data_IF_634372906436
#
_entry.id   IF_634372906436
#
_cell.length_a   1.000
_cell.length_b   1.000
_cell.length_c   1.000
_cell.angle_alpha   90.00
_cell.angle_beta   90.00
_cell.angle_gamma   90.00
#
_symmetry.space_group_name_H-M   'P 1'
#
loop_
_entity.id
_entity.type
_entity.pdbx_description
1 polymer ?
#
# COMPACT_ATOMS: atom_id res chain seq x y z
N UNK A 1 18.35 -20.77 18.01
CA UNK A 1 18.12 -19.06 18.33
C UNK A 1 17.78 -18.16 17.17
N UNK A 2 16.71 -17.99 16.77
CA UNK A 2 16.41 -16.94 15.48
C UNK A 2 17.10 -15.62 15.24
N UNK A 3 17.44 -15.49 14.39
CA UNK A 3 18.47 -14.38 14.44
C UNK A 3 17.33 -12.95 13.46
N UNK A 4 16.58 -12.09 14.49
CA UNK A 4 15.73 -10.94 14.31
C UNK A 4 16.27 -9.98 13.92
N UNK A 5 16.24 -9.40 12.89
CA UNK A 5 16.37 -8.51 12.09
C UNK A 5 15.19 -7.47 11.17
N UNK A 6 15.06 -6.45 11.72
CA UNK A 6 14.22 -5.04 11.14
C UNK A 6 15.18 -4.04 10.69
N UNK A 7 14.85 -4.17 9.55
CA UNK A 7 15.61 -2.58 8.64
C UNK A 7 14.09 -1.90 8.15
N UNK A 8 14.83 -0.77 8.34
CA UNK A 8 13.73 0.14 7.97
C UNK A 8 14.98 1.15 6.69
N UNK A 9 13.92 1.48 5.68
CA UNK A 9 14.62 2.17 4.92
C UNK A 9 14.59 3.69 5.36
N UNK A 10 15.62 4.57 4.99
CA UNK A 10 15.80 6.01 4.90
C UNK A 10 14.80 6.54 4.12
N UNK A 11 14.77 7.67 4.46
CA UNK A 11 13.45 8.61 3.34
C UNK A 11 14.06 10.14 3.30
N UNK A 12 13.74 10.07 1.66
CA UNK A 12 13.16 11.93 1.83
C UNK A 12 12.19 12.29 1.33
N UNK A 13 11.52 13.27 1.86
CA UNK A 13 10.24 13.41 1.59
C UNK A 13 10.42 15.47 1.55
N UNK A 14 9.21 15.39 0.42
CA UNK A 14 8.90 16.97 0.20
C UNK A 14 9.48 17.56 -1.64
N UNK A 15 9.25 18.77 -1.81
CA UNK A 15 9.18 19.04 -3.26
C UNK A 15 10.52 19.19 -3.79
N UNK A 16 11.70 18.77 -3.04
CA UNK A 16 13.02 18.44 -3.38
C UNK A 16 13.81 17.31 -2.95
N UNK A 17 12.66 16.32 -2.71
CA UNK A 17 13.25 15.00 -2.51
C UNK A 17 14.43 14.45 -3.33
N UNK A 18 13.91 14.37 -4.96
CA UNK A 18 15.29 13.89 -5.74
C UNK A 18 16.57 14.67 -5.48
N UNK A 19 16.46 16.08 -5.04
CA UNK A 19 17.94 16.62 -5.32
C UNK A 19 19.21 15.71 -3.90
N UNK A 20 18.48 15.38 -2.94
CA UNK A 20 19.36 14.13 -2.25
C UNK A 20 19.83 12.81 -2.92
N UNK A 21 19.44 12.63 -4.14
CA UNK A 21 19.87 11.06 -4.80
C UNK A 21 21.55 11.17 -5.02
N UNK A 22 21.84 12.36 -4.98
CA UNK A 22 23.56 11.39 -5.29
C UNK A 22 24.63 11.87 -3.83
N UNK A 23 23.79 12.46 -2.78
CA UNK A 23 24.33 12.16 -1.12
C UNK A 23 23.63 10.69 -0.86
N UNK A 24 22.42 10.31 -1.26
CA UNK A 24 22.33 8.66 -0.29
C UNK A 24 22.22 7.98 -1.42
N UNK A 25 22.47 8.27 -2.80
CA UNK A 25 23.48 6.98 -3.80
C UNK A 25 24.58 6.47 -3.71
N UNK A 26 25.10 7.70 -4.30
CA UNK A 26 26.87 7.64 -4.52
C UNK A 26 27.27 6.39 -3.62
N UNK A 27 27.63 6.48 -2.18
CA UNK A 27 28.12 5.28 -1.44
C UNK A 27 27.73 4.06 -1.91
N UNK A 28 26.58 3.41 -3.05
CA UNK A 28 26.31 2.66 -3.38
C UNK A 28 26.71 1.80 -5.14
N UNK A 29 27.19 3.28 -5.67
CA UNK A 29 27.79 3.23 -7.30
C UNK A 29 27.41 4.48 -8.02
N UNK A 30 27.96 4.66 -9.45
CA UNK A 30 26.96 5.95 -9.62
C UNK A 30 26.08 5.46 -11.20
N UNK A 31 26.01 3.62 -11.55
CA UNK A 31 25.11 3.79 -12.34
C UNK A 31 24.14 3.19 -12.09
N UNK A 32 22.94 3.68 -11.87
CA UNK A 32 21.22 3.38 -11.92
C UNK A 32 20.73 2.97 -13.18
N UNK A 33 19.75 2.05 -12.65
CA UNK A 33 18.32 1.49 -13.84
C UNK A 33 17.53 2.04 -13.12
N UNK A 34 16.71 2.52 -13.93
CA UNK A 34 15.09 3.03 -13.52
C UNK A 34 14.10 1.99 -14.26
N UNK A 35 13.63 1.03 -13.31
CA UNK A 35 12.62 0.10 -13.58
C UNK A 35 11.36 0.70 -13.48
N UNK A 36 10.56 1.39 -14.63
CA UNK A 36 9.38 1.79 -14.09
C UNK A 36 8.40 1.70 -15.65
N UNK A 37 7.29 2.05 -15.71
CA UNK A 37 6.26 2.32 -16.52
C UNK A 37 6.33 3.50 -17.21
N UNK A 38 5.60 3.52 -18.79
CA UNK A 38 5.86 4.92 -19.52
C UNK A 38 5.36 5.67 -18.79
N UNK A 39 4.12 5.84 -18.08
CA UNK A 39 3.55 6.89 -17.64
C UNK A 39 3.79 7.33 -16.27
N UNK A 40 4.81 6.56 -15.45
CA UNK A 40 5.65 6.85 -14.25
C UNK A 40 6.84 7.94 -14.74
N UNK A 41 7.33 7.16 -15.91
CA UNK A 41 8.34 8.09 -16.50
C UNK A 41 8.16 9.00 -16.99
N UNK A 42 7.24 9.33 -17.81
CA UNK A 42 6.82 10.91 -18.25
C UNK A 42 6.51 11.48 -17.21
N UNK A 43 5.43 11.39 -16.33
CA UNK A 43 5.20 12.06 -14.90
C UNK A 43 6.24 12.41 -14.27
N UNK A 44 7.98 12.09 -14.46
CA UNK A 44 8.42 12.01 -13.26
C UNK A 44 10.06 12.26 -14.04
N UNK A 45 10.15 12.50 -15.21
CA UNK A 45 11.46 12.69 -15.89
C UNK A 45 12.28 13.47 -15.43
N UNK A 46 11.62 14.82 -16.29
CA UNK A 46 12.06 16.15 -15.93
C UNK A 46 12.56 16.26 -14.76
N UNK A 47 11.59 16.07 -13.16
CA UNK A 47 12.54 16.00 -11.70
C UNK A 47 13.76 15.14 -11.34
N UNK A 48 14.03 13.87 -12.13
CA UNK A 48 15.06 13.11 -12.08
C UNK A 48 15.99 13.76 -12.88
N UNK A 49 16.07 13.78 -14.31
CA UNK A 49 16.97 14.44 -15.05
C UNK A 49 17.44 15.53 -14.64
N UNK A 50 16.36 16.25 -13.75
CA UNK A 50 17.01 17.91 -13.02
C UNK A 50 17.92 17.85 -11.82
N UNK A 51 17.73 16.75 -10.96
CA UNK A 51 18.35 16.37 -9.82
C UNK A 51 19.48 15.47 -10.45
N UNK A 52 20.03 14.93 -11.43
CA UNK A 52 20.75 14.18 -11.63
C UNK A 52 21.68 14.74 -13.04
N UNK A 53 21.15 15.56 -13.48
CA UNK A 53 22.42 16.32 -14.44
C UNK A 53 23.64 16.62 -14.25
N UNK A 54 23.96 17.00 -13.37
CA UNK A 54 25.48 17.64 -12.76
C UNK A 54 26.01 16.74 -11.79
N UNK A 55 25.15 14.95 -11.36
CA UNK A 55 25.47 14.89 -10.35
C UNK A 55 26.91 13.60 -10.69
N UNK A 56 26.78 12.73 -9.74
CA UNK A 56 27.82 11.49 -10.13
C UNK A 56 26.84 10.66 -10.19
N UNK A 57 25.51 10.23 -9.90
CA UNK A 57 25.20 9.41 -10.16
C UNK A 57 24.37 9.47 -11.67
N UNK A 58 24.21 8.54 -12.57
CA UNK A 58 23.85 8.57 -14.43
C UNK A 58 22.66 7.46 -14.02
N UNK A 59 21.56 7.95 -14.72
CA UNK A 59 20.54 7.30 -15.16
C UNK A 59 20.21 6.63 -15.94
N UNK A 60 20.02 5.45 -17.13
CA UNK A 60 19.06 4.83 -17.48
C UNK A 60 17.63 4.19 -17.07
N UNK A 61 16.85 4.43 -18.26
CA UNK A 61 15.17 3.93 -18.13
C UNK A 61 15.43 2.47 -18.82
N UNK A 62 14.61 1.93 -18.28
CA UNK A 62 14.42 0.38 -18.56
C UNK A 62 12.60 0.21 -18.13
N UNK A 63 11.43 0.07 -19.10
CA UNK A 63 10.32 -0.23 -19.11
C UNK A 63 10.17 -2.01 -18.91
N UNK A 64 9.50 -2.16 -17.76
CA UNK A 64 8.94 -3.19 -17.15
C UNK A 64 7.74 -3.47 -18.12
N UNK A 65 7.49 -5.00 -18.51
CA UNK A 65 6.45 -5.25 -19.33
C UNK A 65 5.34 -5.19 -18.43
N UNK A 66 4.59 -4.39 -17.25
CA UNK A 66 3.54 -4.04 -17.40
C UNK A 66 3.00 -4.85 -16.01
N UNK A 67 3.24 -6.36 -16.18
CA UNK A 67 3.01 -6.74 -14.52
C UNK A 67 3.51 -7.26 -14.02
N UNK A 68 3.54 -7.15 -13.05
CA UNK A 68 4.45 -7.37 -11.66
C UNK A 68 4.24 -8.75 -11.32
N UNK A 69 5.33 -9.64 -12.41
CA UNK A 69 5.31 -11.11 -12.70
C UNK A 69 6.90 -11.45 -12.41
N UNK A 70 7.05 -13.12 -11.91
CA UNK A 70 8.52 -13.79 -12.44
C UNK A 70 8.83 -13.58 -13.77
N UNK A 71 7.73 -13.52 -14.34
CA UNK A 71 8.35 -13.49 -16.04
C UNK A 71 8.87 -12.24 -16.51
N UNK A 72 8.39 -10.72 -15.83
CA UNK A 72 9.08 -9.55 -16.45
C UNK A 72 9.90 -9.54 -15.67
N UNK A 73 10.58 -10.14 -14.66
CA UNK A 73 11.56 -10.29 -13.74
C UNK A 73 13.06 -10.91 -14.65
N UNK A 74 12.64 -12.49 -14.88
CA UNK A 74 13.30 -12.97 -16.17
C UNK A 74 13.90 -12.33 -17.17
N UNK A 75 13.35 -11.47 -17.71
CA UNK A 75 13.52 -11.17 -19.21
C UNK A 75 14.31 -9.25 -18.47
N UNK A 76 14.03 -8.59 -17.57
CA UNK A 76 14.79 -7.73 -17.29
C UNK A 76 16.06 -8.02 -16.75
N UNK A 77 16.46 -9.40 -15.88
CA UNK A 77 17.38 -9.98 -15.65
C UNK A 77 18.40 -10.29 -16.87
N UNK A 78 18.15 -10.16 -18.07
CA UNK A 78 19.02 -10.62 -19.42
C UNK A 78 19.55 -8.75 -19.77
N UNK A 79 18.65 -8.12 -19.39
CA UNK A 79 18.88 -6.82 -20.28
C UNK A 79 20.52 -6.68 -19.85
N UNK A 80 20.82 -6.02 -20.92
CA UNK A 80 22.71 -5.41 -20.11
C UNK A 80 23.08 -4.51 -19.53
N UNK A 81 22.36 -3.30 -19.48
CA UNK A 81 22.38 -2.12 -18.82
C UNK A 81 21.51 -2.66 -17.37
N UNK A 82 20.53 -3.54 -17.01
CA UNK A 82 20.49 -3.68 -16.06
C UNK A 82 21.53 -4.63 -15.08
N UNK A 83 22.29 -5.73 -16.04
CA UNK A 83 23.38 -6.08 -15.60
C UNK A 83 24.59 -5.05 -15.22
N UNK A 84 24.92 -4.14 -15.70
CA UNK A 84 25.90 -3.34 -15.29
C UNK A 84 25.60 -2.04 -14.93
N UNK A 85 23.94 -2.16 -14.10
CA UNK A 85 24.40 -1.13 -12.76
C UNK A 85 24.79 -1.36 -11.78
N UNK A 86 24.71 -0.79 -10.98
CA UNK A 86 25.22 -0.82 -9.74
C UNK A 86 23.97 -0.76 -8.75
N UNK A 87 23.04 -0.54 -9.00
CA UNK A 87 21.66 -0.16 -8.25
C UNK A 87 20.52 -0.08 -9.07
N UNK A 88 19.40 -0.35 -8.55
CA UNK A 88 18.00 -0.01 -9.05
C UNK A 88 17.07 0.94 -8.50
N UNK A 89 16.56 2.03 -9.12
CA UNK A 89 15.68 2.77 -9.00
C UNK A 89 14.14 2.12 -9.69
N UNK A 90 13.32 1.65 -8.39
CA UNK A 90 12.42 1.02 -8.29
C UNK A 90 11.15 2.49 -8.78
N UNK A 91 10.79 3.44 -9.87
CA UNK A 91 10.01 4.28 -9.94
C UNK A 91 8.78 4.16 -10.43
N UNK A 92 7.56 4.29 -10.19
CA UNK A 92 5.61 4.38 -10.18
C UNK A 92 4.88 3.79 -9.04
N UNK A 93 3.71 2.99 -9.33
CA UNK A 93 3.07 2.33 -8.90
C UNK A 93 3.35 1.36 -7.48
N UNK A 94 2.72 0.55 -7.29
CA UNK A 94 2.76 -1.09 -6.42
C UNK A 94 3.36 -1.68 -7.65
N UNK A 95 2.99 -2.20 -9.05
CA UNK A 95 3.55 -3.08 -9.50
C UNK A 95 4.74 -2.85 -10.42
N UNK A 96 5.32 -1.39 -10.57
CA UNK A 96 6.59 -1.51 -10.96
C UNK A 96 7.58 -1.41 -9.96
N UNK A 97 7.62 -1.08 -8.66
CA UNK A 97 7.95 -0.73 -7.41
C UNK A 97 8.19 -2.52 -7.00
N UNK A 98 7.15 -3.02 -7.02
CA UNK A 98 7.23 -5.16 -7.12
C UNK A 98 8.27 -5.17 -7.64
N UNK A 99 8.13 -4.92 -8.70
CA UNK A 99 9.01 -5.98 -9.89
C UNK A 99 10.39 -5.47 -9.86
N UNK A 100 10.76 -4.10 -9.63
CA UNK A 100 11.82 -3.60 -9.53
C UNK A 100 12.49 -4.04 -8.14
N UNK A 101 11.72 -4.61 -7.34
CA UNK A 101 12.25 -5.05 -5.50
C UNK A 101 12.57 -6.64 -5.95
N UNK A 102 11.77 -7.58 -6.47
CA UNK A 102 12.42 -8.38 -7.01
C UNK A 102 13.46 -8.82 -7.62
N UNK A 103 13.18 -7.78 -8.97
CA UNK A 103 14.57 -7.96 -9.70
C UNK A 103 15.97 -7.65 -8.78
N UNK A 104 15.51 -6.78 -8.10
CA UNK A 104 16.95 -5.98 -7.19
C UNK A 104 17.53 -7.03 -6.20
N UNK A 105 16.13 -7.70 -5.42
CA UNK A 105 16.61 -9.00 -4.93
C UNK A 105 17.36 -10.36 -5.41
N UNK A 106 16.83 -10.70 -6.16
CA UNK A 106 17.67 -11.34 -7.52
C UNK A 106 19.33 -11.51 -7.86
N UNK A 107 19.04 -10.10 -8.32
CA UNK A 107 20.47 -9.60 -8.87
C UNK A 107 21.28 -8.90 -7.78
N UNK A 108 20.96 -9.32 -6.68
CA UNK A 108 21.85 -9.07 -5.11
C UNK A 108 22.25 -7.50 -5.43
N UNK A 109 21.48 -6.76 -5.48
CA UNK A 109 21.73 -5.24 -5.96
C UNK A 109 20.93 -4.03 -4.92
N UNK A 110 21.34 -3.03 -4.38
CA UNK A 110 20.86 -2.11 -3.60
C UNK A 110 19.60 -1.43 -4.11
N UNK A 111 18.34 -1.26 -3.84
CA UNK A 111 17.30 -0.56 -4.35
C UNK A 111 16.70 0.63 -3.51
N UNK A 112 16.04 1.66 -4.39
CA UNK A 112 15.79 3.18 -3.83
C UNK A 112 14.89 2.92 -4.70
N UNK A 113 13.17 3.27 -4.06
CA UNK A 113 12.23 3.58 -4.51
C UNK A 113 11.36 5.02 -4.96
N UNK A 114 10.99 5.22 -6.10
CA UNK A 114 10.56 6.41 -5.99
C UNK A 114 8.91 6.32 -7.06
N UNK A 115 8.05 6.60 -5.20
CA UNK A 115 6.77 6.35 -5.48
C UNK A 115 5.83 7.21 -6.62
N UNK A 116 5.55 7.31 -7.47
CA UNK A 116 4.79 8.14 -8.26
C UNK A 116 3.32 8.78 -7.63
N UNK A 117 2.71 7.65 -7.17
CA UNK A 117 1.02 7.58 -6.52
C UNK A 117 1.05 7.04 -4.93
N UNK A 118 0.52 7.76 -4.44
CA UNK A 118 0.00 7.52 -3.09
C UNK A 118 -0.95 6.83 -2.88
N UNK A 119 -0.89 5.23 -3.12
CA UNK A 119 -1.99 3.99 -2.92
C UNK A 119 -1.81 3.32 -1.92
N UNK A 120 -0.57 2.60 -1.77
CA UNK A 120 -0.22 1.54 -1.07
C UNK A 120 1.32 1.86 -0.10
N UNK A 121 1.37 1.52 0.49
CA UNK A 121 3.17 1.16 0.95
C UNK A 121 3.98 0.48 0.62
N UNK A 122 3.48 0.11 -0.78
CA UNK A 122 4.87 -0.84 -1.75
C UNK A 122 6.13 -0.60 -1.55
N UNK A 123 5.97 1.05 -1.69
CA UNK A 123 7.47 1.23 -1.73
C UNK A 123 8.50 1.64 -0.68
N UNK A 124 7.70 1.35 0.35
CA UNK A 124 8.29 0.65 2.28
C UNK A 124 8.86 -0.78 2.30
N UNK A 125 7.76 -1.48 2.28
CA UNK A 125 7.28 -2.61 2.24
C UNK A 125 8.49 -3.61 1.71
N UNK A 126 8.86 -4.87 2.84
CA UNK A 126 9.75 -5.72 1.96
C UNK A 126 8.95 -6.48 0.95
N UNK A 127 7.38 -7.08 1.67
CA UNK A 127 6.43 -7.51 0.93
C UNK A 127 6.24 -6.89 -0.66
N UNK A 128 5.84 -8.00 -1.90
CA UNK A 128 5.80 -7.68 -2.62
C UNK A 128 4.57 -8.56 -3.28
N UNK A 129 3.66 -7.99 -4.48
CA UNK A 129 2.38 -8.94 -4.72
C UNK A 129 2.68 -9.37 -6.19
N UNK A 130 2.69 -10.01 -6.76
CA UNK A 130 2.91 -11.13 -7.62
C UNK A 130 1.80 -12.14 -8.58
N UNK A 131 1.62 -11.80 -9.73
CA UNK A 131 0.66 -12.14 -10.74
C UNK A 131 0.97 -13.00 -11.70
N UNK A 132 0.36 -13.61 -12.82
CA UNK A 132 0.49 -14.34 -13.44
C UNK A 132 0.89 -12.61 -14.72
N UNK A 133 1.21 -13.28 -16.17
CA UNK A 133 0.87 -12.42 -17.25
C UNK A 133 -0.51 -12.18 -17.27
N UNK A 134 -1.24 -12.86 -17.03
CA UNK A 134 -2.94 -12.52 -17.47
C UNK A 134 -3.45 -12.18 -16.38
N UNK A 135 -2.80 -11.01 -15.92
CA UNK A 135 -3.12 -10.81 -14.48
C UNK A 135 -3.85 -11.06 -13.70
N UNK A 136 -3.70 -12.46 -13.54
CA UNK A 136 -3.86 -13.61 -12.16
C UNK A 136 -3.34 -13.26 -11.15
N UNK A 137 -3.83 -13.18 -9.62
CA UNK A 137 -2.88 -12.93 -8.74
C UNK A 137 -2.66 -14.58 -8.37
N UNK A 138 -0.89 -14.51 -8.23
CA UNK A 138 -0.13 -15.51 -8.14
C UNK A 138 0.16 -15.61 -6.76
N UNK A 139 1.16 -15.24 -6.05
CA UNK A 139 1.81 -14.98 -4.85
C UNK A 139 1.53 -13.90 -4.17
N UNK A 140 2.46 -13.45 -3.30
CA UNK A 140 2.96 -12.46 -2.54
C UNK A 140 4.54 -13.35 -1.99
N UNK A 141 5.57 -12.47 -2.13
CA UNK A 141 6.83 -12.96 -1.86
C UNK A 141 7.21 -11.53 -0.92
N UNK A 142 8.49 -12.07 0.12
CA UNK A 142 8.99 -10.90 0.92
C UNK A 142 10.04 -11.15 0.70
N UNK A 143 11.23 -10.39 -0.10
CA UNK A 143 12.26 -10.17 -0.05
C UNK A 143 12.95 -9.90 1.51
N UNK A 144 14.32 -10.00 1.21
CA UNK A 144 15.17 -10.00 2.86
C UNK A 144 15.49 -8.63 3.13
N UNK A 145 15.36 -7.78 2.39
CA UNK A 145 15.63 -6.50 3.13
C UNK A 145 14.35 -5.56 2.08
N UNK A 146 13.61 -4.32 2.65
CA UNK A 146 13.06 -3.23 1.90
C UNK A 146 14.34 -2.46 1.65
N UNK A 147 13.84 -1.10 1.06
CA UNK A 147 14.70 -0.79 -0.15
C UNK A 147 15.85 0.11 0.87
N UNK A 148 16.61 0.16 0.33
CA UNK A 148 17.72 1.55 1.48
C UNK A 148 17.36 2.60 1.41
N UNK A 149 16.33 3.37 0.88
CA UNK A 149 15.81 4.43 0.79
C UNK A 149 14.43 5.28 -0.01
N UNK A 150 13.76 5.74 0.41
CA UNK A 150 12.71 6.14 -0.36
C UNK A 150 12.45 7.69 -0.98
N UNK A 151 12.59 8.24 -2.14
CA UNK A 151 12.07 9.65 -2.67
C UNK A 151 11.03 9.74 -2.92
N UNK A 152 10.80 10.72 -2.03
CA UNK A 152 8.66 11.08 -1.81
C UNK A 152 8.72 12.98 -2.08
N UNK A 153 8.74 12.54 -3.43
CA UNK A 153 8.08 13.85 -4.32
C UNK A 153 6.56 14.38 -4.23
N UNK A 154 6.74 15.28 -3.02
CA UNK A 154 5.38 15.67 -2.78
C UNK A 154 4.64 16.33 -3.99
N UNK A 155 5.85 16.74 -4.97
CA UNK A 155 5.05 17.78 -6.32
C UNK A 155 4.29 16.38 -7.07
N UNK A 156 5.33 15.13 -7.23
CA UNK A 156 5.03 14.21 -8.15
C UNK A 156 3.66 13.08 -7.32
N UNK A 157 3.24 13.51 -6.10
CA UNK A 157 2.15 12.63 -5.49
C UNK A 157 1.20 14.08 -6.03
N UNK A 158 1.27 15.47 -5.83
CA UNK A 158 -0.06 16.22 -5.65
C UNK A 158 -0.50 16.21 -7.65
N UNK A 159 0.95 15.99 -8.50
CA UNK A 159 0.34 15.70 -9.89
C UNK A 159 0.01 14.73 -10.32
N UNK A 160 -0.30 13.51 -9.84
CA UNK A 160 -1.04 12.14 -9.45
C UNK A 160 -2.70 12.75 -9.69
N UNK A 161 -3.24 11.27 -10.27
CA UNK A 161 -4.26 11.34 -10.37
C UNK A 161 -5.23 11.06 -9.18
N UNK A 162 -5.87 12.19 -8.39
CA UNK A 162 -6.05 12.24 -6.82
C UNK A 162 -7.48 10.70 -6.75
N UNK A 163 -7.53 10.43 -7.53
CA UNK A 163 -8.26 8.47 -6.92
C UNK A 163 -7.32 7.63 -6.68
N UNK A 164 -5.91 8.00 -6.45
CA UNK A 164 -4.64 7.26 -6.39
C UNK A 164 -4.45 7.51 -4.60
N UNK A 165 -4.78 8.93 -4.42
CA UNK A 165 -4.25 9.30 -3.33
C UNK A 165 -5.63 8.73 -2.04
N UNK A 166 -6.80 9.39 -2.60
CA UNK A 166 -8.45 8.61 -2.54
C UNK A 166 -8.21 7.93 -1.77
N UNK A 167 -7.30 6.61 -2.46
CA UNK A 167 -7.44 4.93 -2.47
C UNK A 167 -6.59 4.51 -1.65
N UNK A 168 -5.54 5.66 -1.57
CA UNK A 168 -4.11 5.40 -0.28
C UNK A 168 -4.62 5.53 1.15
N UNK A 169 -5.18 6.69 1.01
CA UNK A 169 -6.31 7.37 2.41
C UNK A 169 -7.24 6.40 3.31
N UNK A 170 -7.92 5.16 1.67
CA UNK A 170 -9.36 4.10 2.21
C UNK A 170 -8.20 3.18 2.83
N UNK A 171 -7.46 2.93 2.29
CA UNK A 171 -6.25 1.84 2.46
C UNK A 171 -5.60 1.93 3.88
N UNK A 172 -4.81 3.16 4.46
CA UNK A 172 -4.36 3.47 5.14
C UNK A 172 -5.03 3.47 6.51
N UNK A 173 -6.32 3.81 6.38
CA UNK A 173 -7.50 3.70 7.57
C UNK A 173 -7.64 2.51 8.19
N UNK A 174 -7.23 1.16 7.51
CA UNK A 174 -7.38 -0.35 8.12
C UNK A 174 -6.57 -0.16 8.90
N UNK A 175 -5.44 0.10 8.83
CA UNK A 175 -3.97 -0.57 9.05
C UNK A 175 -3.95 -0.68 10.49
N UNK A 176 -4.33 0.73 11.81
CA UNK A 176 -4.44 0.15 12.89
C UNK A 176 -5.61 -0.55 13.56
N UNK A 177 -7.02 -0.63 12.23
CA UNK A 177 -7.84 -1.59 12.84
C UNK A 177 -7.70 -2.91 13.18
N UNK A 178 -6.96 -3.33 11.82
CA UNK A 178 -6.71 -4.99 11.38
C UNK A 178 -5.29 -5.40 12.07
N UNK A 179 -4.46 -4.39 12.32
CA UNK A 179 -3.18 -5.16 12.98
C UNK A 179 -3.63 -5.14 14.49
N UNK A 180 -4.41 -3.97 15.29
CA UNK A 180 -5.00 -4.30 16.44
C UNK A 180 -5.94 -5.33 16.79
N UNK A 181 -6.75 -5.47 15.75
CA UNK A 181 -7.80 -7.29 15.97
C UNK A 181 -7.46 -7.91 15.70
N UNK A 182 -6.67 -8.48 14.92
CA UNK A 182 -5.54 -9.74 14.82
C UNK A 182 -4.65 -10.37 15.79
N UNK A 183 -3.81 -8.71 16.31
CA UNK A 183 -3.52 -9.98 17.09
C UNK A 183 -3.94 -9.18 18.84
N UNK A 184 -4.70 -8.59 18.76
CA UNK A 184 -5.97 -8.92 20.37
C UNK A 184 -5.97 -10.18 20.99
N UNK A 185 -5.43 -10.08 22.46
CA UNK A 185 -5.58 -11.50 23.24
C UNK A 185 -3.88 -12.30 22.83
N UNK A 186 -3.12 -11.83 21.97
CA UNK A 186 -2.21 -12.72 21.83
C UNK A 186 -0.46 -11.81 22.08
N UNK A 187 -0.59 -11.26 23.40
CA UNK A 187 0.69 -10.22 23.27
C UNK A 187 1.60 -11.42 24.07
N UNK A 188 1.53 -12.53 24.56
CA UNK A 188 2.60 -13.82 24.61
C UNK A 188 2.86 -14.65 23.65
N UNK A 189 2.21 -14.09 21.72
CA UNK A 189 2.60 -15.28 21.32
C UNK A 189 3.26 -14.05 20.22
N UNK A 190 3.48 -12.81 20.49
CA UNK A 190 4.00 -11.83 19.60
C UNK A 190 5.65 -11.64 19.82
N UNK A 191 6.52 -11.89 18.72
CA UNK A 191 7.57 -11.51 18.81
C UNK A 191 8.07 -9.95 19.21
N UNK A 192 9.39 -9.25 19.95
CA UNK A 192 9.70 -7.78 20.26
C UNK A 192 8.94 -6.77 18.96
N UNK A 193 9.40 -7.40 17.55
CA UNK A 193 9.46 -6.79 17.14
C UNK A 193 7.86 -6.90 16.07
N UNK A 194 7.13 -7.67 16.32
CA UNK A 194 5.28 -7.54 16.44
C UNK A 194 5.23 -6.98 16.95
N UNK A 195 5.40 -6.75 18.82
CA UNK A 195 4.69 -5.89 19.78
C UNK A 195 5.33 -4.38 19.04
N UNK A 196 5.97 -3.99 18.90
CA UNK A 196 6.45 -2.73 18.62
C UNK A 196 5.96 -2.32 17.21
N UNK A 197 5.42 -3.14 16.46
CA UNK A 197 4.72 -2.95 14.92
C UNK A 197 3.08 -2.76 15.34
N UNK A 198 2.38 -3.40 16.28
CA UNK A 198 1.11 -3.16 16.99
C UNK A 198 0.75 -2.22 17.56
N UNK A 199 2.25 -1.61 18.35
CA UNK A 199 1.67 -0.58 18.93
C UNK A 199 2.21 0.86 18.14
N UNK A 200 2.75 0.48 16.56
CA UNK A 200 2.92 1.89 15.75
C UNK A 200 2.05 1.99 15.24
N UNK A 201 1.39 0.82 15.15
CA UNK A 201 -0.44 0.68 14.05
C UNK A 201 -1.21 1.88 14.60
N UNK A 202 -1.25 2.18 15.82
CA UNK A 202 -1.58 3.08 16.90
C UNK A 202 -1.82 4.83 15.68
N UNK A 203 -0.48 4.84 15.16
CA UNK A 203 0.18 5.92 14.16
C UNK A 203 -0.37 6.61 13.09
N UNK A 204 -1.63 5.40 12.37
CA UNK A 204 -1.26 4.61 10.82
C UNK A 204 -2.58 5.77 10.72
N UNK A 205 -3.33 6.00 11.74
CA UNK A 205 -4.84 6.49 11.96
C UNK A 205 -4.86 8.06 11.35
N UNK A 206 -4.43 8.78 13.03
CA UNK A 206 -4.54 10.74 13.12
C UNK A 206 -4.30 11.02 12.07
N UNK A 207 -3.00 10.90 11.51
CA UNK A 207 -2.78 11.66 10.07
C UNK A 207 -3.79 11.70 9.28
N UNK A 208 -4.02 10.45 8.89
CA UNK A 208 -5.16 10.87 7.76
C UNK A 208 -6.57 11.49 8.15
N UNK A 209 -6.56 11.60 8.93
CA UNK A 209 -7.96 11.88 10.00
C UNK A 209 -7.84 13.46 9.95
N UNK A 210 -6.55 13.73 10.14
CA UNK A 210 -6.49 14.87 10.21
C UNK A 210 -5.95 16.21 9.07
N UNK A 211 -5.57 15.16 8.19
CA UNK A 211 -4.99 15.89 6.72
C UNK A 211 -5.01 15.49 5.27
N UNK A 212 -6.43 14.39 6.02
CA UNK A 212 -6.67 13.50 4.27
C UNK A 212 -7.67 14.56 3.18
N UNK A 213 -8.87 15.13 4.14
CA UNK A 213 -9.18 16.16 3.52
C UNK A 213 -8.61 17.43 2.41
N UNK A 214 -8.19 17.67 3.64
CA UNK A 214 -7.31 18.96 2.96
C UNK A 214 -5.96 18.42 1.45
N UNK A 215 -5.42 17.18 1.83
CA UNK A 215 -3.85 16.40 0.73
C UNK A 215 -5.40 16.40 -0.36
N UNK A 216 -6.40 15.60 0.02
CA UNK A 216 -7.25 15.43 -1.72
C UNK A 216 -7.80 16.75 -2.24
N UNK A 217 -8.14 18.02 -1.59
CA UNK A 217 -8.49 19.26 -2.23
C UNK A 217 -6.90 19.88 -2.70
N UNK A 218 -5.74 19.80 -1.91
CA UNK A 218 -4.51 20.16 -2.35
C UNK A 218 -4.23 19.35 -3.89
N UNK A 219 -4.28 17.99 -3.59
CA UNK A 219 -4.31 16.62 -4.83
C UNK A 219 -4.89 17.37 -6.10
N UNK A 220 -6.21 17.36 -5.99
CA UNK A 220 -7.51 18.01 -7.14
C UNK A 220 -6.63 19.32 -7.91
N UNK A 221 -6.20 20.14 -7.09
CA UNK A 221 -5.11 21.68 -7.34
C UNK A 221 -3.91 21.05 -7.52
N UNK A 222 -3.44 20.03 -8.14
CA UNK A 222 -1.87 19.88 -8.19
C UNK A 222 -1.19 20.73 -7.55
N UNK A 223 -1.50 20.75 -6.43
CA UNK A 223 -0.61 21.69 -4.81
C UNK A 223 -0.09 20.89 -4.50
N UNK A 224 1.69 20.99 -4.04
CA UNK A 224 2.28 20.54 -3.34
C UNK A 224 2.54 21.01 -1.93
N UNK A 225 1.90 20.50 -0.98
CA UNK A 225 1.54 20.79 0.63
C UNK A 225 2.00 20.00 1.40
N UNK A 226 2.03 20.69 2.49
CA UNK A 226 2.04 20.26 4.14
C UNK A 226 1.23 19.05 4.36
N UNK A 227 0.23 18.53 3.92
CA UNK A 227 -0.89 17.88 3.94
C UNK A 227 -0.70 16.72 3.23
N UNK A 228 -0.59 16.77 2.05
CA UNK A 228 -0.12 15.91 1.17
C UNK A 228 1.24 15.11 1.86
N UNK A 229 2.28 15.78 1.81
CA UNK A 229 3.26 15.16 2.78
C UNK A 229 2.85 14.56 3.80
N UNK A 230 2.11 15.14 4.70
CA UNK A 230 1.91 14.09 5.83
C UNK A 230 1.15 12.89 5.86
N UNK A 231 -0.23 12.75 4.66
CA UNK A 231 -0.42 11.70 4.66
C UNK A 231 0.48 10.75 3.81
N UNK A 232 1.26 11.54 2.62
CA UNK A 232 2.05 10.50 1.87
C UNK A 232 3.20 9.69 3.15
N UNK A 233 3.79 10.57 3.97
CA UNK A 233 4.55 9.96 5.14
C UNK A 233 3.94 8.72 5.55
N UNK A 234 2.47 8.92 6.21
CA UNK A 234 1.85 8.12 6.82
C UNK A 234 1.81 6.87 6.08
N UNK A 235 0.82 6.94 4.87
CA UNK A 235 0.55 5.86 3.95
C UNK A 235 1.95 5.00 3.24
N UNK A 236 3.10 5.52 3.33
CA UNK A 236 4.33 5.19 2.85
C UNK A 236 5.20 4.55 4.30
N UNK A 237 5.37 5.74 4.90
CA UNK A 237 6.48 5.37 6.18
C UNK A 237 5.72 4.07 7.31
N UNK A 238 4.48 5.20 8.33
CA UNK A 238 3.76 4.57 9.03
C UNK A 238 3.44 3.12 9.09
N UNK A 239 2.27 3.17 7.77
CA UNK A 239 2.20 1.84 7.65
C UNK A 239 3.03 1.16 6.48
N UNK A 240 3.88 0.97 5.91
CA UNK A 240 5.01 0.23 5.45
C UNK A 240 6.01 -0.04 6.92
N UNK A 241 6.34 0.82 7.50
CA UNK A 241 7.11 0.02 8.74
C UNK A 241 6.33 -0.92 9.99
N UNK A 242 4.66 -0.62 9.90
CA UNK A 242 4.06 -1.89 10.72
C UNK A 242 4.12 -3.07 10.22
N UNK A 243 4.00 -3.03 8.79
CA UNK A 243 3.95 -4.29 7.69
C UNK A 243 5.67 -4.78 7.52
N UNK A 244 6.39 -4.17 7.95
CA UNK A 244 7.96 -4.70 8.02
C UNK A 244 8.11 -5.12 9.40
N UNK A 245 7.32 -4.82 10.57
CA UNK A 245 7.44 -5.75 11.49
C UNK A 245 6.65 -6.87 12.52
N UNK A 246 5.63 -6.70 11.74
CA UNK A 246 4.28 -7.69 12.05
C UNK A 246 4.45 -8.78 10.52
N UNK A 247 4.18 -9.84 11.55
CA UNK A 247 3.89 -11.27 10.51
C UNK A 247 3.25 -11.02 9.17
N UNK A 248 3.56 -10.66 8.13
CA UNK A 248 2.33 -10.50 6.85
C UNK A 248 1.06 -11.44 6.74
N UNK A 249 1.52 -12.28 7.02
CA UNK A 249 0.31 -14.18 7.01
C UNK A 249 -0.48 -13.79 8.18
N UNK A 250 -0.02 -13.08 9.30
CA UNK A 250 -0.97 -13.30 10.67
C UNK A 250 -1.61 -11.89 10.86
N UNK A 251 -0.40 -10.84 11.15
CA UNK A 251 -1.31 -10.02 11.90
C UNK A 251 -1.38 -8.15 10.90
N UNK A 252 -0.76 -8.23 9.65
CA UNK A 252 -0.52 -7.54 8.97
C UNK A 252 -2.10 -6.15 7.98
N UNK A 253 -3.28 -7.81 7.49
CA UNK A 253 -4.69 -7.51 7.55
C UNK A 253 -5.53 -8.41 8.16
N UNK A 254 -6.78 -8.33 8.13
CA UNK A 254 -7.56 -8.95 8.54
C UNK A 254 -9.04 -8.57 7.97
N UNK A 255 -10.31 -8.95 8.36
CA UNK A 255 -11.69 -8.85 7.69
C UNK A 255 -11.44 -7.88 6.08
N UNK A 256 -11.25 -6.72 6.75
CA UNK A 256 -10.93 -5.02 5.61
C UNK A 256 -10.46 -6.09 4.34
N UNK A 257 -9.27 -6.65 4.52
CA UNK A 257 -8.44 -7.10 3.21
C UNK A 257 -9.12 -8.39 2.68
N UNK A 258 -9.73 -9.50 3.81
CA UNK A 258 -10.32 -10.81 3.41
C UNK A 258 -11.71 -10.45 2.67
N UNK A 259 -12.71 -9.45 2.99
CA UNK A 259 -13.57 -8.83 1.82
C UNK A 259 -12.93 -8.25 0.94
N UNK A 260 -12.23 -7.45 0.86
CA UNK A 260 -11.85 -6.87 -0.66
C UNK A 260 -10.98 -8.19 -1.37
N UNK A 261 -10.32 -9.06 -0.95
CA UNK A 261 -9.83 -10.01 -1.82
C UNK A 261 -11.13 -10.98 -2.49
N UNK A 262 -11.75 -11.34 -1.65
CA UNK A 262 -12.88 -12.30 -1.90
C UNK A 262 -13.93 -11.59 -3.06
N UNK A 263 -13.94 -10.22 -2.71
CA UNK A 263 -15.08 -9.31 -3.78
C UNK A 263 -14.20 -9.33 -4.97
N UNK A 264 -13.22 -9.41 -5.38
CA UNK A 264 -12.13 -9.58 -6.69
C UNK A 264 -12.91 -10.32 -7.61
N UNK A 265 -13.61 -11.15 -7.05
CA UNK A 265 -14.28 -12.25 -8.31
C UNK A 265 -15.45 -11.58 -8.75
N UNK A 266 -16.04 -10.24 -7.94
CA UNK A 266 -17.38 -9.74 -8.74
C UNK A 266 -16.85 -9.04 -9.84
N UNK A 267 -16.78 -8.92 -11.13
CA UNK A 267 -16.40 -8.38 -12.71
C UNK A 267 -16.12 -6.86 -12.23
N UNK A 268 -17.54 -6.20 -11.39
CA UNK A 268 -17.38 -4.53 -10.98
C UNK A 268 -16.25 -4.02 -10.21
N UNK A 269 -16.44 -5.15 -9.49
CA UNK A 269 -14.59 -5.41 -8.00
C UNK A 269 -13.62 -4.70 -8.88
N UNK A 270 -13.23 -6.05 -9.85
CA UNK A 270 -11.90 -5.82 -10.19
C UNK A 270 -11.72 -4.85 -11.52
N UNK A 271 -12.82 -4.46 -12.38
CA UNK A 271 -12.85 -3.44 -13.34
C UNK A 271 -12.72 -1.81 -12.96
N UNK A 272 -13.83 -1.52 -11.89
CA UNK A 272 -14.05 0.24 -11.57
C UNK A 272 -13.72 0.49 -9.98
N UNK A 273 -12.99 -0.81 -9.65
CA UNK A 273 -13.12 0.09 -8.38
C UNK A 273 -11.46 -0.43 -7.45
N UNK A 274 -10.86 0.39 -6.73
CA UNK A 274 -9.21 0.39 -6.41
C UNK A 274 -9.48 -0.59 -5.34
N UNK A 275 -8.31 -1.10 -4.96
CA UNK A 275 -7.98 -1.84 -3.43
C UNK A 275 -8.36 -0.31 -2.47
N UNK A 276 -7.70 0.70 -2.20
CA UNK A 276 -8.34 0.68 -0.82
C UNK A 276 -9.48 1.75 -0.95
N UNK A 277 -10.05 1.37 -1.86
CA UNK A 277 -11.73 1.71 -2.00
C UNK A 277 -12.28 1.11 -1.55
N UNK A 278 -11.98 -0.53 -2.16
CA UNK A 278 -12.74 -1.49 -0.98
C UNK A 278 -12.40 -2.02 0.14
N UNK A 279 -11.47 -1.76 0.57
CA UNK A 279 -10.49 -2.34 1.85
C UNK A 279 -11.07 -0.65 2.90
N UNK A 280 -11.62 0.39 2.26
CA UNK A 280 -12.41 1.26 3.36
C UNK A 280 -13.38 0.74 3.85
N UNK A 281 -14.38 0.31 2.52
CA UNK A 281 -15.65 -0.32 3.26
C UNK A 281 -15.76 -1.49 4.35
N UNK A 282 -14.36 -2.57 3.87
CA UNK A 282 -13.97 -3.56 4.88
C UNK A 282 -13.66 -3.06 6.35
N UNK A 283 -13.32 -1.82 6.12
CA UNK A 283 -13.01 -1.22 7.72
C UNK A 283 -14.01 -1.22 8.26
N UNK A 284 -15.15 -0.61 7.97
CA UNK A 284 -16.14 0.00 8.39
C UNK A 284 -17.04 -1.44 9.01
N UNK A 285 -17.21 -2.64 7.87
CA UNK A 285 -17.37 -3.62 7.92
C UNK A 285 -16.79 -4.61 9.56
N UNK A 286 -15.45 -3.94 9.51
CA UNK A 286 -14.64 -4.87 10.47
C UNK A 286 -15.52 -4.01 11.90
N UNK A 287 -15.25 -3.14 12.18
CA UNK A 287 -15.68 -2.11 12.83
C UNK A 287 -16.94 -2.63 13.60
N UNK A 288 -17.96 -2.45 12.66
CA UNK A 288 -19.43 -2.73 12.61
C UNK A 288 -19.52 -4.53 13.54
N UNK A 289 -18.89 -4.91 12.91
CA UNK A 289 -18.69 -6.67 13.29
C UNK A 289 -17.93 -6.99 14.70
N UNK A 290 -16.97 -6.26 14.80
CA UNK A 290 -16.53 -5.86 16.38
C UNK A 290 -16.61 -4.72 17.40
N UNK A 291 -18.06 -4.38 16.83
CA UNK A 291 -18.89 -3.58 18.43
C UNK A 291 -18.51 -2.03 18.30
N UNK A 292 -17.18 -1.62 17.50
CA UNK A 292 -16.55 -0.69 17.76
C UNK A 292 -17.18 0.69 17.49
N UNK A 293 -18.21 0.76 18.15
CA UNK A 293 -19.16 2.22 17.49
C UNK A 293 -18.73 3.16 17.63
N UNK A 294 -17.87 3.59 18.79
CA UNK A 294 -17.56 4.81 18.52
C UNK A 294 -16.00 5.01 17.43
N UNK A 295 -15.66 4.13 17.45
CA UNK A 295 -14.23 4.29 16.56
C UNK A 295 -15.49 4.09 14.71
N UNK A 296 -16.09 3.23 14.50
CA UNK A 296 -17.16 3.17 13.62
C UNK A 296 -17.60 4.96 13.10
N UNK A 297 -18.55 5.55 14.33
CA UNK A 297 -19.31 6.86 13.84
C UNK A 297 -17.63 7.79 13.57
N UNK A 298 -16.95 7.79 14.09
CA UNK A 298 -15.50 9.03 13.79
C UNK A 298 -15.04 8.59 12.33
N UNK A 299 -15.11 6.95 11.81
CA UNK A 299 -14.14 7.08 10.49
C UNK A 299 -15.76 6.55 9.52
N UNK A 300 -17.05 6.39 10.14
CA UNK A 300 -17.63 6.81 8.81
C UNK A 300 -17.97 8.28 8.58
N UNK A 301 -18.09 9.51 9.84
CA UNK A 301 -18.11 10.91 9.20
C UNK A 301 -17.13 11.33 8.89
N UNK A 302 -15.62 10.72 8.64
CA UNK A 302 -14.91 11.02 7.80
C UNK A 302 -14.74 10.48 6.06
N UNK A 303 -15.26 9.19 6.17
CA UNK A 303 -15.75 8.44 4.73
C UNK A 303 -16.57 9.26 3.96
N UNK A 304 -18.14 9.50 4.44
CA UNK A 304 -18.72 10.95 4.25
C UNK A 304 -18.11 11.91 3.54
N UNK A 305 -16.99 12.52 3.89
CA UNK A 305 -16.73 13.65 4.32
C UNK A 305 -15.73 13.62 2.89
N UNK A 306 -15.28 12.73 2.68
CA UNK A 306 -14.12 12.50 1.53
C UNK A 306 -14.49 11.38 0.58
N UNK A 307 -16.11 11.19 0.28
CA UNK A 307 -16.80 10.13 -0.55
C UNK A 307 -16.26 8.88 -1.00
N UNK A 308 -15.76 8.01 0.22
CA UNK A 308 -15.51 6.68 0.49
C UNK A 308 -16.79 6.01 0.59
N UNK A 309 -16.64 4.73 0.17
CA UNK A 309 -18.02 4.33 0.53
C UNK A 309 -17.78 3.68 1.89
N UNK A 310 -19.27 4.14 1.99
CA UNK A 310 -20.12 3.61 3.38
C UNK A 310 -20.95 3.11 3.07
N UNK A 311 -21.57 2.25 1.86
CA UNK A 311 -22.46 1.43 1.72
C UNK A 311 -22.52 0.82 0.40
N UNK A 312 -23.09 -1.08 0.28
CA UNK A 312 -22.72 -1.52 -0.45
C UNK A 312 -22.55 -1.04 -1.99
N UNK A 313 -23.87 -0.31 -1.90
CA UNK A 313 -24.22 -0.02 -3.48
C UNK A 313 -22.95 1.49 -3.67
N UNK A 314 -22.32 1.70 -3.32
CA UNK A 314 -21.18 3.03 -3.34
C UNK A 314 -19.92 1.82 -3.87
N UNK A 315 -19.72 0.34 -3.86
CA UNK A 315 -19.07 -0.43 -4.70
C UNK A 315 -20.14 -1.57 -5.49
N UNK A 316 -21.17 -1.11 -5.95
CA UNK A 316 -21.88 -1.87 -7.05
C UNK A 316 -22.02 -2.85 -6.50
N UNK A 317 -22.39 -3.55 -4.98
CA UNK A 317 -22.43 -4.86 -4.86
C UNK A 317 -23.92 -4.92 -4.39
N UNK A 318 -24.64 -5.86 -4.61
CA UNK A 318 -25.92 -6.32 -4.19
C UNK A 318 -26.18 -7.26 -3.42
N UNK A 319 -26.56 -6.74 -2.56
CA UNK A 319 -26.96 -8.46 -1.14
C UNK A 319 -27.05 -9.55 -1.72
N UNK A 320 -28.02 -10.08 -2.63
CA UNK A 320 -27.76 -11.48 -3.60
C UNK A 320 -26.96 -11.78 -3.63
N UNK A 321 -25.44 -10.91 -4.05
CA UNK A 321 -24.19 -11.15 -4.81
C UNK A 321 -22.88 -11.76 -3.58
N UNK A 322 -23.84 -11.52 -2.24
CA UNK A 322 -22.74 -11.62 -0.85
C UNK A 322 -22.49 -13.15 -0.80
N UNK A 323 -23.73 -13.81 -0.78
CA UNK A 323 -22.75 -15.40 -0.19
C UNK A 323 -21.65 -15.81 -0.79
N UNK A 324 -21.45 -15.84 -1.92
CA UNK A 324 -20.08 -16.51 -2.35
C UNK A 324 -19.29 -15.72 -1.93
N UNK A 325 -19.11 -14.38 -1.98
CA UNK A 325 -17.91 -13.80 -1.50
C UNK A 325 -17.45 -14.06 -0.06
N UNK A 326 -19.05 -13.21 0.67
CA UNK A 326 -18.93 -14.23 2.01
C UNK A 326 -17.82 -15.57 2.66
N UNK A 327 -18.35 -16.62 1.39
CA UNK A 327 -17.88 -17.85 1.97
C UNK A 327 -16.27 -17.73 1.50
N UNK A 328 -15.77 -16.94 0.67
CA UNK A 328 -14.79 -17.10 0.09
C UNK A 328 -13.93 -16.49 1.14
N UNK A 329 -14.41 -15.57 1.75
CA UNK A 329 -13.65 -13.92 2.59
C UNK A 329 -13.48 -15.17 4.22
N UNK A 330 -14.06 -15.91 4.38
CA UNK A 330 -13.54 -16.65 5.64
C UNK A 330 -12.40 -17.57 5.52
N UNK A 331 -12.41 -18.05 3.66
CA UNK A 331 -11.22 -18.64 3.61
C UNK A 331 -10.08 -18.28 3.53
N UNK A 332 -10.16 -17.12 3.55
CA UNK A 332 -8.75 -15.92 3.26
C UNK A 332 -8.17 -16.30 4.37
N UNK A 333 -6.24 -16.59 4.31
CA UNK A 333 -5.44 -15.82 5.04
C UNK A 333 -5.77 -14.81 6.24
N UNK A 334 -6.24 -14.12 5.69
CA UNK A 334 -6.37 -12.45 6.62
C UNK A 334 -7.10 -13.08 7.92
N UNK A 335 -7.82 -13.86 7.56
CA UNK A 335 -8.66 -14.29 9.08
C UNK A 335 -8.14 -15.83 9.80
N UNK A 336 -6.90 -16.04 9.24
CA UNK A 336 -6.36 -17.12 10.09
C UNK A 336 -6.30 -17.11 11.59
N UNK A 337 -5.58 -15.67 11.80
CA UNK A 337 -5.35 -15.31 12.88
C UNK A 337 -6.35 -14.09 13.55
N UNK A 338 -7.22 -14.10 14.19
CA UNK A 338 -8.29 -13.30 14.41
C UNK A 338 -9.11 -13.71 15.84
N UNK A 339 -9.30 -12.92 17.18
CA UNK A 339 -9.32 -13.13 18.06
C UNK A 339 -10.71 -13.79 18.47
N UNK A 340 -11.34 -14.08 17.40
CA UNK A 340 -12.48 -15.17 17.53
C UNK A 340 -12.92 -15.60 15.88
N UNK A 341 -13.90 -16.95 16.33
CA UNK A 341 -13.96 -17.18 14.57
C UNK A 341 -15.42 -16.33 13.83
N UNK A 342 -14.82 -16.02 12.65
CA UNK A 342 -15.42 -15.30 12.18
C UNK A 342 -16.18 -15.77 11.18
N UNK A 343 -17.60 -16.22 10.94
CA UNK A 343 -18.73 -17.01 9.90
C UNK A 343 -19.16 -16.02 8.83
N UNK A 344 -19.73 -16.29 7.78
CA UNK A 344 -20.25 -15.82 6.70
C UNK A 344 -21.68 -14.46 7.28
N UNK A 345 -22.22 -16.14 8.24
CA UNK A 345 -23.25 -14.90 8.42
C UNK A 345 -22.90 -14.25 9.50
N UNK A 346 -21.62 -13.73 10.23
CA UNK A 346 -21.54 -13.07 11.34
C UNK A 346 -21.26 -11.70 10.36
N UNK A 347 -20.33 -12.03 9.04
CA UNK A 347 -20.17 -10.64 8.32
C UNK A 347 -21.70 -10.15 7.48
N UNK A 348 -22.37 -11.22 7.57
CA UNK A 348 -23.72 -10.82 6.54
C UNK A 348 -24.82 -9.70 7.51
N UNK A 349 -24.61 -10.43 9.06
CA UNK A 349 -25.40 -9.39 9.70
C UNK A 349 -24.52 -8.20 10.12
N UNK A 350 -23.03 -7.94 10.12
CA UNK A 350 -22.63 -7.24 10.18
C UNK A 350 -22.73 -5.82 8.88
N UNK A 351 -22.67 -6.43 8.17
CA UNK A 351 -23.20 -5.75 6.39
C UNK A 351 -24.68 -4.37 6.46
N UNK A 352 -25.42 -6.18 7.22
CA UNK A 352 -26.69 -5.62 7.35
C UNK A 352 -26.81 -4.07 8.27
N UNK A 353 -26.53 -4.21 9.39
CA UNK A 353 -26.29 -3.43 10.63
C UNK A 353 -25.53 -2.20 9.87
N UNK A 354 -24.85 -2.06 9.26
CA UNK A 354 -23.52 -1.12 8.34
C UNK A 354 -25.09 -0.27 7.57
N UNK A 355 -25.49 -1.46 6.78
CA UNK A 355 -26.69 -0.63 5.62
C UNK A 355 -27.97 0.03 6.58
N UNK A 356 -28.28 -0.32 7.37
CA UNK A 356 -29.40 0.50 8.13
C UNK A 356 -28.48 1.60 9.28
N UNK A 357 -27.26 1.55 9.77
CA UNK A 357 -26.61 2.71 10.19
C UNK A 357 -26.41 4.05 9.23
N UNK A 358 -26.08 3.03 7.85
CA UNK A 358 -26.26 4.34 6.34
C UNK A 358 -27.47 4.99 6.42
N UNK A 359 -28.51 4.11 6.60
CA UNK A 359 -29.84 5.12 6.25
C UNK A 359 -30.30 6.35 7.18
N UNK A 360 -29.85 5.67 8.41
CA UNK A 360 -30.26 6.58 9.57
C UNK A 360 -29.51 7.71 9.07
N UNK A 361 -28.51 7.67 8.69
CA UNK A 361 -27.80 8.93 9.11
C UNK A 361 -27.55 9.72 7.83
N UNK A 362 -28.00 9.02 6.66
CA UNK A 362 -27.95 9.45 5.26
C UNK A 362 -29.38 11.07 5.24
#
# INVERSE_FOLDING_TARGET
MANNTVFFPGYSAGENAYKEIDKVCSPYGTKAVVISDEISINATKKYLDEATQDGIVKIDYILFPGEASFEAVDELEQNEIVKNADMIFCLGGGKAIDTGKLLAHRMNKPYFTFPTIASTCACNSALGIYYYPNHEFRTFFRVDRPPVHIFISTKVIAEAPAAFLWAGIGDGMSKETEVRFSARGRDHELTLEEQAGVALAACCTEPLLKYGVQAMEDCRNNRASKAIEEVALNIFINTGMVSNMVDSAKYNTSLAHAFFNASTTLPQIEARHKHGEVVSYGTLLLLTLDKQYDKLKRFFDFYKGMELPTKLADLEIEVDELDPVLELAVQRYDLDVVPYEITPAMIKDAILELEEYNKKRA
#
